data_IF_484954174670
#
_entry.id   IF_484954174670
#
_cell.length_a   1.000
_cell.length_b   1.000
_cell.length_c   1.000
_cell.angle_alpha   90.00
_cell.angle_beta   90.00
_cell.angle_gamma   90.00
#
_symmetry.space_group_name_H-M   'P 1'
#
loop_
_entity.id
_entity.type
_entity.pdbx_description
1 polymer ?
#
# COMPACT_ATOMS: atom_id res chain seq x y z
N UNK A 1 1.15 -22.51 19.43
CA UNK A 1 0.45 -21.25 19.00
C UNK A 1 1.05 -21.00 17.89
N UNK A 2 0.00 -20.49 16.80
CA UNK A 2 0.24 -19.56 16.05
C UNK A 2 0.23 -18.06 16.40
N UNK A 3 1.57 -17.31 16.47
CA UNK A 3 0.89 -16.12 16.76
C UNK A 3 0.68 -15.11 16.05
N UNK A 4 -0.64 -14.48 16.51
CA UNK A 4 -1.78 -13.96 15.44
C UNK A 4 -1.27 -12.17 15.38
N UNK A 5 -0.73 -11.78 13.98
CA UNK A 5 0.12 -10.97 13.47
C UNK A 5 -1.27 -9.97 13.67
N UNK A 6 -0.87 -8.81 14.55
CA UNK A 6 -1.45 -7.67 14.71
C UNK A 6 -0.72 -6.42 13.81
N UNK A 7 -2.25 -5.68 13.98
CA UNK A 7 -1.83 -4.44 13.22
C UNK A 7 -0.74 -3.82 13.84
N UNK A 8 -0.13 -3.65 14.91
CA UNK A 8 0.86 -3.07 15.94
C UNK A 8 2.30 -3.62 15.04
N UNK A 9 2.28 -5.01 14.95
CA UNK A 9 3.62 -6.06 14.22
C UNK A 9 3.65 -5.43 12.93
N UNK A 10 2.64 -5.14 11.97
CA UNK A 10 2.75 -4.85 10.45
C UNK A 10 3.46 -3.30 10.74
N UNK A 11 2.60 -2.29 11.41
CA UNK A 11 3.00 -0.84 11.69
C UNK A 11 4.35 -0.67 12.42
N UNK A 12 5.08 -1.72 13.09
CA UNK A 12 6.39 -1.69 13.50
C UNK A 12 7.12 -2.10 12.89
N UNK A 13 7.06 -3.00 11.70
CA UNK A 13 8.13 -3.38 10.60
C UNK A 13 8.28 -2.19 9.50
N UNK A 14 6.80 -1.70 8.84
CA UNK A 14 6.81 -0.24 8.41
C UNK A 14 7.58 0.72 8.98
N UNK A 15 7.65 1.22 10.33
CA UNK A 15 8.00 2.23 10.89
C UNK A 15 10.09 1.80 11.02
N UNK A 16 10.27 0.55 11.04
CA UNK A 16 11.39 0.60 11.24
C UNK A 16 12.33 0.32 9.77
N UNK A 17 11.37 0.46 8.89
CA UNK A 17 12.78 0.73 8.13
C UNK A 17 12.00 1.95 6.68
N UNK A 18 10.97 2.91 7.66
CA UNK A 18 9.83 4.15 6.78
C UNK A 18 11.15 5.20 6.32
N UNK A 19 12.52 5.54 7.22
CA UNK A 19 13.34 6.36 6.95
C UNK A 19 14.22 5.91 6.28
N UNK A 20 14.62 4.98 5.39
CA UNK A 20 15.64 4.43 4.57
C UNK A 20 14.88 4.60 3.45
N UNK A 21 13.21 4.56 3.57
CA UNK A 21 12.50 4.79 2.18
C UNK A 21 12.19 6.17 2.03
N UNK A 22 12.67 7.08 2.62
CA UNK A 22 12.13 8.13 2.67
C UNK A 22 10.74 8.20 3.02
N UNK A 23 9.83 7.66 3.92
CA UNK A 23 8.60 7.92 3.80
C UNK A 23 8.11 8.08 5.19
N UNK A 24 9.00 8.88 6.41
CA UNK A 24 8.73 9.64 7.16
C UNK A 24 8.17 10.46 6.70
N UNK A 25 8.05 11.69 5.94
CA UNK A 25 7.77 12.94 6.24
C UNK A 25 6.48 13.19 4.88
N UNK A 26 5.16 13.83 5.62
CA UNK A 26 4.17 13.95 5.15
C UNK A 26 4.47 14.44 3.31
N UNK A 27 3.75 13.62 2.73
CA UNK A 27 3.50 13.82 1.06
C UNK A 27 2.82 15.02 1.26
N UNK A 28 3.43 16.25 0.77
CA UNK A 28 2.99 17.59 0.28
C UNK A 28 1.48 17.52 -1.31
N UNK A 29 0.31 17.07 -0.88
CA UNK A 29 -0.58 16.16 -1.81
C UNK A 29 -1.07 17.55 -2.85
N UNK A 30 -1.37 18.84 -2.23
CA UNK A 30 -1.42 20.10 -3.09
C UNK A 30 -0.97 20.06 -4.30
N UNK A 31 0.77 20.16 -4.55
CA UNK A 31 1.51 19.87 -5.96
C UNK A 31 1.26 19.03 -6.68
N UNK A 32 -0.47 18.12 -6.71
CA UNK A 32 -0.45 17.09 -7.35
C UNK A 32 -1.92 16.77 -7.58
N UNK A 33 -2.49 17.51 -7.56
CA UNK A 33 -4.30 18.19 -8.14
C UNK A 33 -4.18 17.48 -9.67
N UNK A 34 -3.36 18.72 -10.22
CA UNK A 34 -3.79 18.56 -11.73
C UNK A 34 -3.14 17.32 -12.49
N UNK A 35 -2.75 16.62 -12.08
CA UNK A 35 -1.69 15.66 -12.45
C UNK A 35 -1.95 14.07 -12.46
N UNK A 36 -2.83 13.74 -11.49
CA UNK A 36 -3.24 12.88 -11.14
C UNK A 36 -4.82 12.37 -11.77
N UNK A 37 -5.63 13.40 -11.79
CA UNK A 37 -6.90 13.60 -12.27
C UNK A 37 -6.93 12.76 -13.76
N UNK A 38 -6.14 13.20 -14.67
CA UNK A 38 -6.18 12.51 -15.98
C UNK A 38 -5.89 11.22 -16.44
N UNK A 39 -4.97 10.25 -15.84
CA UNK A 39 -4.34 8.88 -15.86
C UNK A 39 -4.87 8.26 -14.61
N UNK A 40 -5.65 8.12 -14.03
CA UNK A 40 -6.65 7.51 -12.78
C UNK A 40 -7.77 6.85 -13.06
N UNK A 41 -7.88 5.74 -12.38
CA UNK A 41 -8.98 5.24 -12.45
C UNK A 41 -9.64 5.68 -11.11
N UNK A 42 -11.07 5.29 -11.00
CA UNK A 42 -11.70 5.87 -9.79
C UNK A 42 -11.07 5.27 -8.22
N UNK A 43 -10.57 4.30 -8.35
CA UNK A 43 -9.68 3.37 -7.41
C UNK A 43 -9.19 4.27 -6.76
N UNK A 44 -7.99 4.80 -7.60
CA UNK A 44 -6.40 5.20 -7.75
C UNK A 44 -7.27 6.97 -6.72
N UNK A 45 -7.84 7.47 -7.38
CA UNK A 45 -8.24 8.73 -7.18
C UNK A 45 -8.91 8.80 -5.48
N UNK A 46 -9.87 7.88 -5.04
CA UNK A 46 -9.44 7.64 -3.79
C UNK A 46 -8.44 7.51 -2.71
N UNK A 47 -7.62 6.61 -3.19
CA UNK A 47 -6.42 5.80 -2.47
C UNK A 47 -5.58 7.31 -2.40
N UNK A 48 -5.65 8.36 -3.28
CA UNK A 48 -4.75 9.41 -3.55
C UNK A 48 -5.47 10.50 -2.47
N UNK A 49 -6.65 10.48 -2.14
CA UNK A 49 -7.78 11.23 -1.35
C UNK A 49 -7.51 11.21 -0.18
N UNK A 50 -7.17 9.78 0.37
CA UNK A 50 -7.09 9.32 1.26
C UNK A 50 -5.82 9.32 1.81
N UNK A 51 -4.50 9.56 1.13
CA UNK A 51 -3.44 9.73 1.31
C UNK A 51 -3.43 11.29 1.84
N UNK A 52 -3.82 11.95 1.08
CA UNK A 52 -3.82 13.80 1.29
C UNK A 52 -4.48 14.15 2.75
N UNK A 53 -6.21 13.29 3.15
CA UNK A 53 -6.64 13.65 3.88
C UNK A 53 -6.06 13.14 5.42
N UNK A 54 -4.46 11.81 5.27
CA UNK A 54 -4.01 11.46 6.06
C UNK A 54 -2.24 12.07 6.05
N UNK A 55 -2.15 12.73 5.02
CA UNK A 55 -0.75 13.20 4.85
C UNK A 55 0.10 13.73 6.28
N UNK A 56 -0.33 13.92 7.89
CA UNK A 56 0.24 14.09 9.26
C UNK A 56 0.26 13.34 9.81
N UNK A 57 -0.78 12.07 9.61
CA UNK A 57 -1.13 10.89 10.38
C UNK A 57 0.00 9.83 9.64
N UNK A 58 0.87 9.51 9.80
CA UNK A 58 2.16 8.58 9.75
C UNK A 58 1.44 7.01 9.42
N UNK A 59 0.99 7.06 10.43
CA UNK A 59 0.34 5.19 10.78
C UNK A 59 -0.90 5.43 9.78
N UNK A 60 -1.62 6.15 9.17
CA UNK A 60 -2.92 5.90 8.49
C UNK A 60 -2.50 5.78 7.33
N UNK A 61 -0.99 6.95 6.97
CA UNK A 61 -0.50 6.76 5.50
C UNK A 61 -0.03 5.64 5.15
N UNK A 62 0.68 4.80 6.67
CA UNK A 62 1.36 3.52 5.83
C UNK A 62 -0.16 2.70 5.61
N UNK A 63 -0.94 1.95 6.68
CA UNK A 63 -2.15 1.44 6.65
C UNK A 63 -2.66 1.63 4.78
N UNK A 64 -2.69 2.86 4.13
CA UNK A 64 -3.23 3.50 2.77
C UNK A 64 -2.17 2.52 1.89
N UNK A 65 -1.16 2.65 1.93
CA UNK A 65 0.21 2.15 0.89
C UNK A 65 -0.22 0.41 1.37
N UNK A 66 -0.04 0.43 2.40
CA UNK A 66 -0.09 -1.19 2.94
C UNK A 66 -1.66 -2.16 2.13
N UNK A 67 -2.54 -1.64 2.17
CA UNK A 67 -4.01 -2.19 1.99
C UNK A 67 -4.31 -1.82 0.19
N UNK A 68 -3.37 -0.70 -0.09
CA UNK A 68 -3.43 0.03 -1.86
C UNK A 68 -2.33 -1.58 -2.44
N UNK A 69 -1.42 -2.01 -2.05
CA UNK A 69 -0.74 -2.99 -2.71
C UNK A 69 -0.92 -4.10 -2.58
N UNK A 70 -1.81 -4.79 -1.23
CA UNK A 70 -2.23 -5.94 -0.92
C UNK A 70 -3.00 -6.17 -1.94
N UNK A 71 -4.00 -4.87 -2.25
CA UNK A 71 -5.26 -4.92 -3.25
C UNK A 71 -4.97 -5.37 -4.14
N UNK A 72 -3.70 -4.85 -4.68
CA UNK A 72 -3.06 -4.89 -6.23
C UNK A 72 -2.78 -6.06 -6.39
N UNK A 73 -2.05 -6.62 -5.43
CA UNK A 73 -1.79 -8.47 -5.27
C UNK A 73 -2.97 -9.16 -5.74
N UNK A 74 -3.63 -8.79 -4.72
CA UNK A 74 -5.03 -9.94 -4.87
C UNK A 74 -5.98 -9.56 -6.29
N UNK A 75 -6.00 -8.50 -7.12
CA UNK A 75 -6.45 -8.13 -7.92
C UNK A 75 -5.70 -8.85 -9.36
N UNK A 76 -4.27 -8.16 -9.77
CA UNK A 76 -3.86 -8.54 -10.15
C UNK A 76 -2.80 -9.55 -10.74
N UNK A 77 -2.53 -9.96 -9.52
CA UNK A 77 -1.73 -11.02 -9.21
C UNK A 77 -1.71 -12.19 -8.25
N UNK A 78 -3.43 -12.46 -8.36
CA UNK A 78 -3.77 -13.66 -7.08
C UNK A 78 -3.23 -15.08 -7.85
N UNK A 79 -2.84 -15.17 -9.50
CA UNK A 79 -2.48 -16.34 -10.09
C UNK A 79 -0.98 -16.78 -9.36
N UNK A 80 -0.39 -15.63 -9.10
CA UNK A 80 1.00 -15.75 -8.29
C UNK A 80 1.05 -16.16 -7.36
N UNK A 81 -0.14 -16.14 -6.39
CA UNK A 81 0.08 -16.17 -5.10
C UNK A 81 -0.78 -17.77 -4.52
N UNK A 82 0.36 -18.39 -3.60
CA UNK A 82 -0.78 -19.60 -3.09
C UNK A 82 -1.05 -19.55 -2.55
N UNK A 83 -1.79 -20.57 -1.75
CA UNK A 83 -3.12 -20.01 -0.77
C UNK A 83 -2.45 -19.77 0.52
N UNK A 84 -1.64 -19.78 1.10
CA UNK A 84 -0.93 -19.55 2.28
C UNK A 84 -0.43 -17.57 2.50
N UNK A 85 -0.10 -17.31 1.04
CA UNK A 85 0.42 -16.00 0.71
C UNK A 85 -1.15 -15.20 0.37
N UNK A 86 -1.78 -16.17 0.14
CA UNK A 86 -3.23 -14.97 -0.73
C UNK A 86 -4.00 -15.20 0.76
N UNK A 87 -4.15 -15.89 2.11
CA UNK A 87 -4.56 -15.45 2.85
C UNK A 87 -3.57 -14.83 3.53
N UNK A 88 -2.51 -14.32 3.59
CA UNK A 88 -1.28 -13.58 4.06
C UNK A 88 -1.46 -12.08 3.51
N UNK A 89 -1.75 -11.90 2.10
CA UNK A 89 -1.97 -10.76 1.91
C UNK A 89 -3.61 -10.30 1.73
N UNK A 90 -4.45 -11.16 2.21
CA UNK A 90 -5.58 -10.78 2.49
C UNK A 90 -5.68 -10.13 3.93
N UNK A 91 -5.16 -11.20 4.95
CA UNK A 91 -5.21 -10.62 6.45
C UNK A 91 -4.78 -9.62 6.80
N UNK A 92 -3.49 -8.92 6.02
CA UNK A 92 -2.77 -7.57 6.12
C UNK A 92 -3.58 -6.55 5.41
N UNK A 93 -4.45 -6.53 4.30
CA UNK A 93 -5.54 -5.47 3.79
C UNK A 93 -6.08 -5.40 4.67
N UNK A 94 -7.39 -6.62 5.23
CA UNK A 94 -8.15 -5.95 6.58
C UNK A 94 -7.41 -5.33 7.44
N UNK A 95 -6.12 -5.54 8.26
CA UNK A 95 -5.77 -4.97 9.25
C UNK A 95 -5.51 -3.62 9.28
N UNK A 96 -4.89 -3.29 7.72
CA UNK A 96 -4.81 -1.70 7.12
C UNK A 96 -5.94 -1.01 7.22
N UNK A 97 -6.79 -1.70 6.43
CA UNK A 97 -8.24 -0.90 6.17
C UNK A 97 -9.45 -0.76 7.47
N UNK A 98 -9.00 -1.46 8.55
CA UNK A 98 -9.05 -1.28 10.06
C UNK A 98 -8.71 -0.02 10.74
N UNK A 99 -7.46 0.72 10.12
CA UNK A 99 -7.11 1.71 10.83
C UNK A 99 -7.50 3.18 10.07
N UNK A 100 -8.65 3.08 8.91
CA UNK A 100 -8.91 3.84 7.94
C UNK A 100 -10.73 4.65 8.58
N UNK A 101 -10.97 5.83 8.93
CA UNK A 101 -12.33 5.98 9.87
C UNK A 101 -13.56 4.96 8.83
N UNK A 102 -13.49 5.16 7.57
CA UNK A 102 -14.56 4.84 6.83
C UNK A 102 -14.63 3.73 5.94
N UNK A 103 -14.59 2.46 6.83
CA UNK A 103 -14.14 1.18 6.42
C UNK A 103 -15.48 0.68 5.24
N UNK A 104 -16.59 1.32 5.77
CA UNK A 104 -17.90 1.11 4.47
C UNK A 104 -17.43 2.17 3.18
N UNK A 105 -16.87 3.26 3.31
CA UNK A 105 -16.52 3.43 1.85
C UNK A 105 -15.45 2.48 1.13
N UNK A 106 -14.55 2.25 1.89
CA UNK A 106 -13.66 1.37 1.45
C UNK A 106 -14.24 0.22 0.86
N UNK A 107 -14.92 -0.48 1.34
CA UNK A 107 -15.84 -1.63 1.21
C UNK A 107 -16.32 -1.36 -0.56
N UNK A 108 -16.81 -0.25 -0.82
CA UNK A 108 -17.90 0.21 -2.25
C UNK A 108 -16.85 0.79 -2.84
N UNK A 109 -15.36 1.46 -2.56
CA UNK A 109 -14.26 1.54 -3.80
C UNK A 109 -13.09 1.09 -3.37
N UNK A 110 -12.58 0.27 -3.67
CA UNK A 110 -11.18 -0.76 -3.19
C UNK A 110 -10.31 0.53 -3.14
N UNK A 111 -9.47 0.38 -2.64
CA UNK A 111 -7.70 0.77 -2.56
C UNK A 111 -6.89 0.65 -3.83
N UNK A 112 -6.47 0.96 -4.35
CA UNK A 112 -5.61 0.93 -5.80
C UNK A 112 -4.67 1.19 -5.84
N UNK A 113 -3.20 0.71 -6.59
CA UNK A 113 -2.28 1.32 -6.30
C UNK A 113 -2.29 3.18 -7.11
N UNK A 114 -1.38 3.91 -7.04
CA UNK A 114 -1.41 5.20 -7.95
C UNK A 114 -0.45 5.28 -9.03
N UNK A 115 -0.39 3.88 -9.72
CA UNK A 115 0.47 3.68 -10.43
C UNK A 115 -0.43 2.61 -11.98
N UNK A 116 -0.01 2.79 -13.29
CA UNK A 116 -0.89 1.96 -14.15
C UNK A 116 -0.59 0.49 -13.73
N UNK A 117 0.17 0.18 -13.52
CA UNK A 117 0.89 -1.09 -13.22
C UNK A 117 2.01 -1.64 -11.89
N UNK A 118 1.90 -2.81 -11.08
CA UNK A 118 2.50 -2.75 -10.15
C UNK A 118 4.14 -2.86 -10.61
N UNK A 119 4.91 -2.02 -10.02
CA UNK A 119 6.55 -1.86 -10.34
C UNK A 119 7.00 -3.34 -11.04
N UNK A 120 6.67 -4.12 -9.79
CA UNK A 120 7.42 -5.39 -9.40
C UNK A 120 7.16 -6.25 -10.58
N UNK A 121 7.88 -6.62 -10.87
CA UNK A 121 7.59 -8.06 -12.42
C UNK A 121 7.00 -9.16 -11.65
N UNK A 122 6.05 -10.28 -12.42
CA UNK A 122 5.65 -11.38 -12.12
C UNK A 122 7.26 -12.36 -11.52
N UNK A 123 7.71 -12.32 -12.40
CA UNK A 123 9.18 -13.43 -12.09
C UNK A 123 9.39 -12.97 -10.57
N UNK A 124 9.90 -11.62 -10.08
CA UNK A 124 10.59 -11.36 -9.11
C UNK A 124 9.16 -12.11 -7.56
N UNK A 125 8.11 -11.63 -8.03
CA UNK A 125 6.96 -11.98 -6.69
C UNK A 125 7.33 -13.77 -6.67
N UNK A 126 7.25 -14.27 -7.92
CA UNK A 126 7.53 -15.81 -7.95
C UNK A 126 8.49 -16.36 -6.97
N UNK A 127 9.41 -15.66 -7.17
CA UNK A 127 10.54 -16.19 -6.37
C UNK A 127 10.67 -15.86 -4.40
N UNK A 128 9.41 -14.88 -4.28
CA UNK A 128 9.39 -14.07 -2.91
C UNK A 128 8.40 -14.77 -2.24
N UNK A 129 8.96 -14.92 -0.65
CA UNK A 129 7.84 -16.00 0.23
C UNK A 129 7.10 -14.88 0.59
N UNK A 130 5.70 -15.06 0.05
CA UNK A 130 4.96 -13.96 0.18
C UNK A 130 4.01 -14.02 1.32
N UNK A 131 4.20 -15.32 2.18
CA UNK A 131 3.67 -16.35 3.15
C UNK A 131 3.46 -15.55 4.79
N UNK A 132 5.38 -14.82 4.32
CA UNK A 132 5.80 -13.89 6.04
C UNK A 132 5.35 -12.15 5.23
N UNK A 133 4.91 -11.37 6.12
CA UNK A 133 4.71 -10.73 6.35
C UNK A 133 5.35 -9.40 5.71
N UNK A 134 6.60 -10.21 6.66
CA UNK A 134 7.55 -8.28 6.77
C UNK A 134 7.95 -8.45 5.26
N UNK A 135 8.13 -9.16 4.15
CA UNK A 135 8.01 -9.20 3.22
C UNK A 135 7.16 -8.64 2.39
N UNK A 136 6.09 -8.69 3.01
CA UNK A 136 4.82 -7.98 1.89
C UNK A 136 4.85 -6.18 2.46
N UNK A 137 5.53 -6.16 3.54
CA UNK A 137 5.49 -4.81 3.94
C UNK A 137 6.39 -4.14 3.49
N UNK A 138 7.68 -4.71 3.33
CA UNK A 138 8.75 -4.20 2.43
C UNK A 138 8.60 -3.58 0.68
N UNK A 139 7.89 -4.65 0.46
CA UNK A 139 7.17 -4.58 -1.17
C UNK A 139 6.17 -3.88 -1.21
N UNK A 140 5.36 -3.36 -0.21
CA UNK A 140 4.67 -2.39 -0.11
C UNK A 140 5.40 -0.76 0.06
N UNK A 141 6.72 -0.53 1.00
CA UNK A 141 7.36 0.66 0.73
C UNK A 141 8.11 0.73 -0.46
N UNK A 142 8.55 -0.68 -1.11
CA UNK A 142 9.22 -0.03 -2.07
C UNK A 142 8.21 0.36 -3.16
N UNK A 143 6.84 0.15 -3.23
CA UNK A 143 6.38 0.60 -3.75
C UNK A 143 5.86 2.19 -3.37
N UNK A 144 5.20 2.23 -2.15
CA UNK A 144 5.33 4.13 -2.03
C UNK A 144 6.53 4.67 -2.46
N UNK A 145 7.70 4.21 -2.03
CA UNK A 145 8.96 4.88 -2.15
C UNK A 145 8.82 5.67 -3.62
N UNK A 146 8.70 4.62 -4.70
CA UNK A 146 9.23 4.58 -6.43
C UNK A 146 7.83 5.88 -6.47
N UNK A 147 6.62 5.70 -5.78
CA UNK A 147 5.66 6.54 -6.09
C UNK A 147 6.18 8.29 -5.44
N UNK A 148 6.54 8.04 -4.42
CA UNK A 148 6.78 9.51 -4.15
C UNK A 148 7.90 10.08 -4.54
N UNK A 149 9.16 8.98 -4.86
CA UNK A 149 10.12 9.72 -6.06
C UNK A 149 9.77 10.23 -7.39
N UNK A 150 8.97 9.50 -8.02
CA UNK A 150 8.24 9.63 -9.44
C UNK A 150 7.66 11.37 -9.24
N UNK A 151 6.56 11.30 -8.04
CA UNK A 151 6.50 12.72 -7.92
C UNK A 151 7.06 13.54 -6.99
N UNK A 152 8.33 13.49 -6.71
CA UNK A 152 9.30 14.49 -6.34
C UNK A 152 10.27 14.67 -7.61
N UNK A 153 10.57 13.95 -8.53
CA UNK A 153 11.87 14.00 -9.55
C UNK A 153 10.87 14.79 -10.85
N UNK A 154 9.53 14.64 -10.80
CA UNK A 154 8.45 15.57 -11.57
C UNK A 154 7.94 17.35 -11.46
N UNK A 155 8.51 17.42 -10.25
CA UNK A 155 9.05 19.24 -9.85
C UNK A 155 9.21 20.01 -11.29
#
# INVERSE_FOLDING_TARGET
MKTVISWNDIYKEWETYASHFGLTSPLNMEDFEGRWSEDFGKGSLFTANLLRTNQFDVEKTAAVWIASFCRDLMQDYAYLLNGKAYLMVNHLYFLAIKQLPDEQVIWSKPLTRLQPKLFLSYRLLENLDLSQYPCIVELAMLQASMIRSQLLENK
#
